data_IF_921716944007
#
_entry.id   IF_921716944007
#
_cell.length_a   1.000
_cell.length_b   1.000
_cell.length_c   1.000
_cell.angle_alpha   90.00
_cell.angle_beta   90.00
_cell.angle_gamma   90.00
#
_symmetry.space_group_name_H-M   'P 1'
#
loop_
_entity.id
_entity.type
_entity.pdbx_description
1 polymer ?
#
# COMPACT_ATOMS: atom_id res chain seq x y z
N UNK A 1 -8.93 7.25 13.62
CA UNK A 1 -8.29 6.91 12.07
C UNK A 1 -8.47 5.61 11.78
N UNK A 2 -10.00 5.87 11.57
CA UNK A 2 -10.32 4.57 10.54
C UNK A 2 -10.28 4.19 9.26
N UNK A 3 -9.95 5.30 8.40
CA UNK A 3 -9.83 5.61 7.05
C UNK A 3 -8.61 4.88 6.76
N UNK A 4 -7.21 4.90 7.68
CA UNK A 4 -6.06 4.93 7.47
C UNK A 4 -5.92 3.25 7.95
N UNK A 5 -6.61 2.52 9.06
CA UNK A 5 -6.82 1.35 9.37
C UNK A 5 -7.62 0.15 8.90
N UNK A 6 -8.79 0.75 8.33
CA UNK A 6 -9.85 0.08 7.82
C UNK A 6 -9.59 0.31 5.96
N UNK A 7 -9.85 1.28 5.76
CA UNK A 7 -10.14 1.25 4.26
C UNK A 7 -8.99 1.46 3.05
N UNK A 8 -8.07 1.86 4.15
CA UNK A 8 -6.67 1.57 3.60
C UNK A 8 -6.04 0.46 3.29
N UNK A 9 -6.46 -0.58 4.44
CA UNK A 9 -5.83 -1.68 4.37
C UNK A 9 -6.72 -2.51 3.18
N UNK A 10 -8.02 -2.53 2.83
CA UNK A 10 -9.05 -3.06 2.28
C UNK A 10 -7.93 -2.81 0.42
N UNK A 11 -7.50 -1.81 0.29
CA UNK A 11 -7.26 -1.57 -1.10
C UNK A 11 -5.56 -2.20 -1.07
N UNK A 12 -4.78 -2.20 -0.21
CA UNK A 12 -3.94 -2.70 -0.14
C UNK A 12 -3.78 -3.91 -0.03
N UNK A 13 -5.06 -4.47 0.36
CA UNK A 13 -4.83 -6.16 0.42
C UNK A 13 -5.20 -6.26 -1.67
N UNK A 14 -6.07 -5.69 -2.13
CA UNK A 14 -6.44 -6.09 -3.95
C UNK A 14 -4.39 -5.70 -4.51
N UNK A 15 -4.37 -4.49 -3.99
CA UNK A 15 -2.99 -4.44 -4.47
C UNK A 15 -1.85 -5.39 -4.25
N UNK A 16 -1.80 -6.50 -3.22
CA UNK A 16 -1.03 -7.41 -2.99
C UNK A 16 -1.27 -8.60 -3.67
N UNK A 17 -2.55 -8.59 -4.11
CA UNK A 17 -2.79 -9.90 -5.10
C UNK A 17 -3.06 -9.44 -6.32
N UNK A 18 -2.84 -8.26 -7.47
CA UNK A 18 -3.12 -8.02 -8.47
C UNK A 18 -2.12 -7.44 -8.76
N UNK A 19 -1.55 -7.51 -10.08
CA UNK A 19 -0.43 -6.43 -10.51
C UNK A 19 -1.15 -5.85 -11.61
N UNK A 20 -0.23 -4.91 -11.92
CA UNK A 20 -0.09 -3.78 -12.73
C UNK A 20 -1.75 -2.86 -12.42
N UNK A 21 -2.12 -2.72 -11.49
CA UNK A 21 -3.68 -2.43 -11.10
C UNK A 21 -3.08 -0.88 -10.30
N UNK A 22 -2.48 -0.44 -11.10
CA UNK A 22 -1.80 0.69 -10.34
C UNK A 22 -3.51 1.78 -10.88
N UNK A 23 -3.36 2.01 -12.30
CA UNK A 23 -4.30 2.83 -13.02
C UNK A 23 -5.74 2.53 -12.63
N UNK A 24 -6.59 1.15 -12.26
CA UNK A 24 -7.70 1.59 -11.55
C UNK A 24 -7.57 2.05 -9.82
N UNK A 25 -6.80 2.51 -9.48
CA UNK A 25 -6.66 3.64 -8.02
C UNK A 25 -7.18 4.83 -8.45
N UNK A 26 -7.19 5.42 -9.80
CA UNK A 26 -7.13 6.98 -9.94
C UNK A 26 -8.50 7.04 -9.29
N UNK A 27 -9.39 6.66 -9.52
CA UNK A 27 -10.57 6.97 -9.02
C UNK A 27 -10.92 7.18 -7.70
N UNK A 28 -10.41 6.38 -7.45
CA UNK A 28 -9.42 6.30 -5.42
C UNK A 28 -8.84 7.64 -4.60
N UNK A 29 -7.84 7.22 -5.62
CA UNK A 29 -7.03 9.10 -5.58
C UNK A 29 -6.99 9.94 -5.80
N UNK A 30 -8.28 10.19 -6.91
CA UNK A 30 -9.32 11.21 -7.04
C UNK A 30 -10.20 11.74 -6.00
N UNK A 31 -10.99 10.51 -5.31
CA UNK A 31 -11.74 10.79 -4.49
C UNK A 31 -11.20 10.92 -2.97
N UNK A 32 -9.71 11.18 -2.69
CA UNK A 32 -9.50 11.11 -1.49
C UNK A 32 -9.12 12.70 -1.73
N UNK A 33 -8.56 12.96 -2.20
CA UNK A 33 -7.72 14.73 -2.80
C UNK A 33 -8.99 15.30 -3.30
N UNK A 34 -10.21 15.27 -3.58
CA UNK A 34 -11.23 15.82 -4.10
C UNK A 34 -12.30 16.06 -3.19
N UNK A 35 -12.03 15.00 -2.18
CA UNK A 35 -13.44 14.83 -1.55
C UNK A 35 -13.45 14.58 0.12
N UNK A 36 -11.66 13.72 0.46
CA UNK A 36 -11.65 13.39 1.77
C UNK A 36 -10.69 13.92 2.44
N UNK A 37 -9.63 14.84 1.81
CA UNK A 37 -8.66 15.79 2.39
C UNK A 37 -9.52 17.04 2.53
N UNK A 38 -9.94 17.56 1.35
CA UNK A 38 -10.93 18.96 2.09
C UNK A 38 -12.21 18.71 2.77
N UNK A 39 -13.03 17.72 3.03
CA UNK A 39 -13.37 17.42 3.94
C UNK A 39 -12.91 17.41 5.60
N UNK A 40 -11.75 17.02 5.69
CA UNK A 40 -10.73 17.25 6.29
C UNK A 40 -10.11 18.16 7.32
N UNK A 41 -9.60 18.99 6.37
CA UNK A 41 -8.87 20.37 5.84
C UNK A 41 -9.81 21.86 5.94
N UNK A 42 -10.72 21.58 5.32
CA UNK A 42 -11.50 22.29 5.33
C UNK A 42 -11.27 23.20 3.94
N UNK A 43 -10.46 23.07 3.17
CA UNK A 43 -9.89 23.73 1.72
C UNK A 43 -9.55 22.81 0.79
N UNK A 44 -9.41 23.27 -0.09
CA UNK A 44 -9.07 22.48 -1.23
C UNK A 44 -6.87 22.25 -1.21
N UNK A 45 -6.67 21.13 -1.22
CA UNK A 45 -5.07 21.11 -1.62
C UNK A 45 -4.51 21.19 -2.47
N UNK A 46 -3.51 21.75 -2.32
CA UNK A 46 -2.22 21.69 -3.77
C UNK A 46 -1.78 20.68 -3.39
N UNK A 47 -0.75 20.47 -4.26
CA UNK A 47 0.65 19.02 -4.56
C UNK A 47 1.28 18.68 -3.79
N UNK A 48 2.02 19.94 -3.00
CA UNK A 48 3.01 19.95 -1.89
C UNK A 48 2.06 19.00 -0.45
N UNK A 49 1.07 19.93 -0.06
CA UNK A 49 0.20 19.68 0.83
C UNK A 49 -0.87 18.13 0.61
N UNK A 50 -0.98 17.90 -0.92
CA UNK A 50 -0.99 16.36 -0.68
C UNK A 50 -0.02 15.13 -0.69
N UNK A 51 1.36 15.78 -1.05
CA UNK A 51 2.68 14.77 -0.20
C UNK A 51 2.73 15.02 0.95
N UNK A 52 2.98 16.16 1.53
CA UNK A 52 2.77 16.48 2.96
C UNK A 52 2.03 15.01 3.84
N UNK A 53 0.55 15.17 3.67
CA UNK A 53 -0.46 14.40 4.04
C UNK A 53 -0.08 12.54 3.91
N UNK A 54 0.56 12.34 2.97
CA UNK A 54 1.18 11.39 2.40
C UNK A 54 2.14 10.74 3.53
N UNK A 55 2.45 11.39 4.30
CA UNK A 55 3.48 11.27 4.64
C UNK A 55 3.06 10.89 6.28
N UNK A 56 4.04 9.69 7.15
CA UNK A 56 3.42 9.26 8.30
C UNK A 56 3.11 10.71 9.72
N UNK A 57 2.59 9.66 10.28
CA UNK A 57 1.97 11.01 11.49
C UNK A 57 3.54 11.26 12.33
N UNK A 58 4.52 10.26 12.57
CA UNK A 58 5.60 10.91 12.78
C UNK A 58 6.52 11.69 12.05
N UNK A 59 5.98 12.26 10.61
CA UNK A 59 6.36 13.44 9.90
C UNK A 59 5.36 14.68 10.21
N UNK A 60 5.23 14.36 10.87
CA UNK A 60 3.54 15.70 10.38
C UNK A 60 2.53 15.06 9.43
N UNK A 61 2.61 14.18 8.72
CA UNK A 61 1.77 13.69 7.85
C UNK A 61 0.42 13.16 8.24
N UNK A 62 -0.24 13.17 7.32
CA UNK A 62 -1.69 12.12 7.98
C UNK A 62 -1.61 10.14 7.66
N UNK A 63 -0.61 9.98 7.14
CA UNK A 63 0.00 8.48 6.74
C UNK A 63 -1.78 8.15 5.65
N UNK A 64 -2.13 9.12 4.91
CA UNK A 64 -2.71 8.67 3.66
C UNK A 64 -2.05 9.08 2.57
N UNK A 65 -1.84 7.07 2.36
CA UNK A 65 -0.70 6.96 1.27
C UNK A 65 -1.84 6.95 -0.03
N UNK A 66 -0.57 7.46 -1.36
CA UNK A 66 -1.57 7.15 -2.82
C UNK A 66 -1.75 5.96 -3.12
N UNK A 67 -2.47 5.60 -3.26
CA UNK A 67 -3.39 3.95 -3.61
C UNK A 67 -2.22 3.72 -5.10
N UNK A 68 -2.29 4.82 -5.95
CA UNK A 68 -2.01 4.75 -7.27
C UNK A 68 0.05 4.30 -7.06
N UNK A 69 0.49 4.92 -6.60
CA UNK A 69 1.99 4.70 -5.65
C UNK A 69 2.14 3.33 -5.76
N UNK A 70 1.49 3.04 -4.12
CA UNK A 70 1.30 1.92 -3.53
C UNK A 70 1.44 0.70 -4.39
N UNK A 71 0.79 0.67 -4.86
CA UNK A 71 -0.10 -0.64 -5.74
C UNK A 71 1.50 -1.64 -6.90
N UNK A 72 2.45 -0.98 -7.02
CA UNK A 72 3.42 -1.36 -7.81
C UNK A 72 4.64 -2.17 -6.22
N UNK A 73 4.76 -1.41 -5.51
CA UNK A 73 5.10 -1.98 -4.09
C UNK A 73 4.32 -2.68 -3.20
N UNK A 74 3.18 -2.80 -3.22
CA UNK A 74 2.84 -3.74 -2.21
C UNK A 74 2.14 -5.00 -3.19
N UNK A 75 2.56 -4.88 -4.86
CA UNK A 75 2.52 -6.46 -5.59
C UNK A 75 3.73 -6.98 -4.74
N UNK A 76 4.88 -6.48 -5.45
CA UNK A 76 6.94 -6.71 -5.37
C UNK A 76 6.35 -7.16 -3.69
N UNK A 77 6.12 -6.50 -2.61
CA UNK A 77 6.35 -7.07 -1.27
C UNK A 77 5.85 -8.21 -0.61
N UNK A 78 4.33 -8.59 -1.39
CA UNK A 78 3.51 -9.30 -1.26
C UNK A 78 4.75 -10.81 -1.71
N UNK A 79 4.81 -10.56 -3.41
CA UNK A 79 5.30 -11.92 -4.27
C UNK A 79 6.81 -12.15 -3.56
N UNK A 80 7.49 -10.89 -3.02
CA UNK A 80 8.83 -11.16 -2.07
C UNK A 80 8.59 -11.98 -0.82
N UNK A 81 7.56 -11.87 0.09
CA UNK A 81 7.24 -12.63 1.26
C UNK A 81 6.74 -13.70 0.58
N UNK A 82 6.20 -14.32 -0.27
CA UNK A 82 5.92 -15.86 -0.38
C UNK A 82 6.51 -16.24 -1.34
N UNK A 83 8.00 -15.76 -1.96
CA UNK A 83 8.90 -16.85 -2.32
C UNK A 83 9.18 -17.57 -1.84
N UNK A 84 9.71 -17.85 -0.81
CA UNK A 84 10.29 -19.27 -0.53
C UNK A 84 9.46 -20.07 -0.23
N UNK A 85 8.23 -19.50 0.06
CA UNK A 85 6.75 -20.88 0.01
C UNK A 85 6.63 -21.29 -1.01
N UNK A 86 6.66 -20.44 -2.17
CA UNK A 86 6.00 -20.94 -3.80
C UNK A 86 6.83 -21.61 -4.11
N UNK A 87 8.60 -21.56 -3.77
CA UNK A 87 9.71 -22.02 -4.82
C UNK A 87 9.67 -23.54 -3.69
N UNK A 88 9.54 -23.89 -2.61
CA UNK A 88 9.27 -25.11 -1.85
C UNK A 88 8.16 -25.62 -2.41
N UNK A 89 6.95 -25.07 -2.56
CA UNK A 89 5.63 -26.15 -3.17
C UNK A 89 6.03 -26.26 -4.73
N UNK A 90 6.47 -25.50 -5.09
CA UNK A 90 6.89 -25.75 -6.67
C UNK A 90 8.26 -27.07 -6.54
N UNK A 91 9.13 -27.05 -6.02
CA UNK A 91 9.97 -28.09 -6.11
C UNK A 91 9.50 -29.28 -5.14
N UNK A 92 8.44 -28.95 -4.57
CA UNK A 92 8.19 -30.41 -3.63
C UNK A 92 9.49 -30.49 -2.39
N UNK A 93 9.90 -29.60 -2.19
CA UNK A 93 11.02 -29.82 -0.76
C UNK A 93 10.65 -28.95 0.16
N UNK A 94 11.23 -29.60 1.83
CA UNK A 94 10.41 -29.11 2.91
C UNK A 94 10.83 -26.96 2.95
N UNK A 95 9.92 -26.39 4.02
CA UNK A 95 9.71 -25.07 3.80
C UNK A 95 11.09 -24.73 4.64
N UNK A 96 12.27 -24.00 4.47
CA UNK A 96 12.97 -23.25 5.15
C UNK A 96 12.47 -22.09 5.76
N UNK A 97 12.18 -22.01 6.68
CA UNK A 97 11.99 -20.90 8.22
C UNK A 97 13.05 -20.03 8.07
N UNK A 98 14.45 -20.28 7.96
CA UNK A 98 15.39 -19.52 8.53
C UNK A 98 15.96 -18.61 7.02
N UNK A 99 15.85 -19.48 5.69
CA UNK A 99 16.05 -18.75 4.62
C UNK A 99 14.68 -17.65 4.57
N UNK A 100 13.70 -17.98 5.08
CA UNK A 100 12.45 -17.04 4.55
C UNK A 100 12.69 -15.59 5.53
N UNK A 101 13.13 -15.70 6.71
CA UNK A 101 13.12 -14.85 7.60
C UNK A 101 14.78 -14.01 7.36
N UNK A 102 15.39 -14.72 6.63
CA UNK A 102 16.43 -13.43 6.72
C UNK A 102 16.26 -12.75 5.06
N UNK A 103 15.39 -12.93 4.24
CA UNK A 103 14.31 -12.03 3.38
C UNK A 103 13.90 -11.27 3.33
N UNK A 104 13.00 -10.99 4.60
CA UNK A 104 12.49 -10.23 5.31
C UNK A 104 12.84 -8.91 5.96
N UNK A 105 14.55 -9.33 6.37
CA UNK A 105 14.80 -8.35 6.97
C UNK A 105 15.47 -7.31 6.39
#
# INVERSE_FOLDING_TARGET
ATFTKSLQREWAFLQRVIQGCENEFLPLKNAIRQKLIPAITGHIVNEVEQELFSLPVKLGGLAIEDPVLSASHQFDASKAATSTLTSSIAAGTPFDSAQHESRLS
#
